data_IF_664688429780
#
_entry.id   IF_664688429780
#
_cell.length_a   1.000
_cell.length_b   1.000
_cell.length_c   1.000
_cell.angle_alpha   90.00
_cell.angle_beta   90.00
_cell.angle_gamma   90.00
#
_symmetry.space_group_name_H-M   'P 1'
#
loop_
_entity.id
_entity.type
_entity.pdbx_description
1 polymer ?
#
# COMPACT_ATOMS: atom_id res chain seq x y z
N UNK A 1 23.76 -13.89 -26.49
CA UNK A 1 24.15 -12.66 -26.48
C UNK A 1 24.32 -12.11 -25.08
N UNK A 2 25.24 -12.56 -24.33
CA UNK A 2 25.23 -11.16 -22.89
C UNK A 2 25.42 -9.99 -22.90
N UNK A 3 24.53 -9.34 -22.47
CA UNK A 3 24.51 -7.27 -22.61
C UNK A 3 25.16 -7.68 -21.17
N UNK A 4 26.22 -7.57 -21.47
CA UNK A 4 27.00 -6.93 -19.89
C UNK A 4 26.33 -5.89 -19.61
N UNK A 5 25.76 -6.38 -17.76
CA UNK A 5 25.68 -5.47 -16.98
C UNK A 5 26.48 -4.39 -16.72
N UNK A 6 26.83 -3.38 -17.74
CA UNK A 6 27.51 -2.12 -17.14
C UNK A 6 26.91 -1.82 -15.84
N UNK A 7 27.77 -1.73 -14.76
CA UNK A 7 27.33 -0.94 -13.77
C UNK A 7 27.37 0.58 -13.95
N UNK A 8 26.04 0.84 -13.27
CA UNK A 8 25.22 1.90 -13.66
C UNK A 8 26.25 3.70 -13.03
N UNK A 9 26.30 4.21 -13.84
CA UNK A 9 27.75 5.11 -13.58
C UNK A 9 26.75 6.16 -12.44
N UNK A 10 27.82 6.61 -12.01
CA UNK A 10 27.73 7.37 -10.65
C UNK A 10 26.67 8.74 -10.78
N UNK A 11 26.69 8.90 -11.70
CA UNK A 11 25.32 10.11 -12.65
C UNK A 11 23.92 9.78 -12.50
N UNK A 12 23.62 8.58 -12.57
CA UNK A 12 22.52 7.93 -13.09
C UNK A 12 21.86 7.40 -11.52
N UNK A 13 22.77 6.91 -10.61
CA UNK A 13 22.39 6.88 -9.10
C UNK A 13 22.23 8.30 -8.59
N UNK A 14 23.00 9.31 -8.96
CA UNK A 14 22.72 10.97 -8.16
C UNK A 14 21.14 11.50 -8.60
N UNK A 15 20.93 10.73 -9.96
CA UNK A 15 19.54 11.53 -10.73
C UNK A 15 18.18 10.53 -10.29
N UNK A 16 19.06 9.32 -9.55
CA UNK A 16 17.73 8.84 -9.40
C UNK A 16 17.02 9.07 -7.66
N UNK A 17 18.31 9.20 -7.14
CA UNK A 17 18.55 9.76 -5.82
C UNK A 17 17.27 11.27 -5.40
N UNK A 18 18.07 12.04 -6.43
CA UNK A 18 17.43 13.62 -6.45
C UNK A 18 15.98 13.18 -6.67
N UNK A 19 15.22 12.61 -7.73
CA UNK A 19 14.33 12.15 -8.18
C UNK A 19 13.28 11.34 -7.44
N UNK A 20 14.00 11.08 -6.20
CA UNK A 20 13.16 10.43 -5.33
C UNK A 20 12.87 11.19 -4.27
N UNK A 21 13.54 12.16 -3.54
CA UNK A 21 13.52 12.72 -3.27
C UNK A 21 12.70 13.86 -2.07
N UNK A 22 11.86 14.35 -3.55
CA UNK A 22 10.42 15.32 -3.78
C UNK A 22 9.38 14.17 -2.94
N UNK A 23 9.38 13.44 -3.50
CA UNK A 23 8.17 12.46 -2.74
C UNK A 23 8.25 11.67 -1.76
N UNK A 24 9.70 11.71 -1.32
CA UNK A 24 10.09 11.41 -0.18
C UNK A 24 9.79 12.39 0.73
N UNK A 25 9.79 13.73 0.51
CA UNK A 25 9.77 14.61 1.50
C UNK A 25 8.16 15.14 1.30
N UNK A 26 7.51 15.19 0.05
CA UNK A 26 6.17 15.08 0.69
C UNK A 26 5.47 14.25 1.62
N UNK A 27 5.83 13.06 0.70
CA UNK A 27 5.19 11.87 2.04
C UNK A 27 5.75 12.67 3.65
N UNK A 28 7.37 12.66 3.79
CA UNK A 28 7.66 13.02 5.45
C UNK A 28 6.46 13.66 6.33
N UNK A 29 6.44 15.22 5.29
CA UNK A 29 5.67 16.41 5.39
C UNK A 29 4.06 15.91 5.48
N UNK A 30 2.95 15.43 4.74
CA UNK A 30 1.98 14.70 4.89
C UNK A 30 2.03 13.85 6.14
N UNK A 31 3.13 12.81 6.53
CA UNK A 31 3.20 12.26 8.27
C UNK A 31 3.12 13.52 8.78
N UNK A 32 4.16 14.05 9.17
CA UNK A 32 4.23 14.94 9.74
C UNK A 32 2.76 15.86 10.23
N UNK A 33 2.28 16.15 9.54
CA UNK A 33 1.32 17.69 9.58
C UNK A 33 0.40 16.79 10.21
N UNK A 34 0.18 15.46 9.54
CA UNK A 34 -0.85 13.96 10.22
C UNK A 34 -0.71 14.13 11.25
N UNK A 35 0.45 13.78 12.30
CA UNK A 35 0.72 13.25 13.16
C UNK A 35 0.68 14.93 14.21
N UNK A 36 0.83 15.53 14.02
CA UNK A 36 0.75 17.11 14.71
C UNK A 36 -0.85 17.26 15.00
N UNK A 37 -1.27 16.80 13.92
CA UNK A 37 -2.97 17.04 14.43
C UNK A 37 -3.57 16.16 14.73
N UNK A 38 -2.72 14.93 15.21
CA UNK A 38 -3.44 13.87 16.43
C UNK A 38 -2.66 14.52 17.71
N UNK A 39 -1.38 14.97 17.63
CA UNK A 39 -0.80 15.61 18.69
C UNK A 39 -1.69 17.04 19.10
N UNK A 40 -2.70 16.77 18.33
CA UNK A 40 -3.67 18.64 18.85
C UNK A 40 -3.15 19.58 18.78
N UNK A 41 -2.29 20.07 17.88
CA UNK A 41 -1.22 20.89 17.24
C UNK A 41 -2.88 21.55 16.29
N UNK A 42 -3.45 20.91 16.16
CA UNK A 42 -4.83 21.57 15.14
C UNK A 42 -5.46 20.63 15.31
N UNK A 43 -7.27 21.04 14.65
CA UNK A 43 -8.39 20.24 14.83
C UNK A 43 -8.12 18.96 13.83
N UNK A 44 -7.87 18.43 13.57
CA UNK A 44 -7.77 17.43 12.42
C UNK A 44 -8.99 16.37 12.62
N UNK A 45 -10.33 16.54 13.71
CA UNK A 45 -11.29 15.19 13.86
C UNK A 45 -11.94 16.24 12.70
N UNK A 46 -11.87 17.91 12.04
CA UNK A 46 -12.61 18.59 11.24
C UNK A 46 -12.45 18.45 10.33
N UNK A 47 -11.38 17.57 9.52
CA UNK A 47 -10.56 17.09 8.31
C UNK A 47 -11.54 15.81 7.91
N UNK A 48 -11.31 14.97 9.05
CA UNK A 48 -11.86 13.39 9.22
C UNK A 48 -13.51 13.24 8.94
N UNK A 49 -14.08 13.97 9.98
CA UNK A 49 -15.57 14.66 9.94
C UNK A 49 -15.77 14.76 8.63
N UNK A 50 -14.97 15.53 8.02
CA UNK A 50 -15.86 16.11 6.89
C UNK A 50 -16.17 15.32 5.52
N UNK A 51 -15.43 14.41 5.53
CA UNK A 51 -15.61 13.39 4.63
C UNK A 51 -16.85 12.21 5.45
N UNK A 52 -15.86 11.01 6.46
CA UNK A 52 -16.76 10.33 7.07
C UNK A 52 -17.68 10.55 7.57
N UNK A 53 -18.67 11.60 8.21
CA UNK A 53 -19.80 12.09 8.02
C UNK A 53 -20.65 11.96 6.53
N UNK A 54 -19.87 12.14 5.43
CA UNK A 54 -20.87 11.83 4.10
C UNK A 54 -21.07 10.08 3.84
N UNK A 55 -20.44 9.62 4.00
CA UNK A 55 -20.06 8.08 3.99
C UNK A 55 -21.37 7.22 4.39
N UNK A 56 -22.17 7.27 5.07
CA UNK A 56 -23.46 6.24 5.43
C UNK A 56 -24.61 6.97 4.17
N UNK A 57 -24.18 8.43 3.56
CA UNK A 57 -25.54 8.83 2.77
C UNK A 57 -24.93 8.25 1.34
N UNK A 58 -23.23 7.69 1.23
CA UNK A 58 -23.04 6.56 -0.20
C UNK A 58 -23.51 5.44 -0.01
N UNK A 59 -23.54 4.71 0.89
CA UNK A 59 -24.07 3.46 0.77
C UNK A 59 -24.87 2.68 0.23
N UNK A 60 -24.76 1.92 -0.84
CA UNK A 60 -25.80 0.80 -1.11
C UNK A 60 -24.89 -0.44 -1.53
N UNK A 61 -25.96 -1.47 -1.69
CA UNK A 61 -25.55 -2.81 -1.59
C UNK A 61 -24.36 -3.24 -2.63
N UNK A 62 -24.40 -2.51 -3.90
CA UNK A 62 -24.14 -2.53 -5.02
C UNK A 62 -22.45 -2.18 -4.19
N UNK A 63 -22.21 -0.66 -3.85
CA UNK A 63 -21.13 0.09 -4.12
C UNK A 63 -20.22 -0.46 -2.76
N UNK A 64 -21.27 -1.30 -1.07
CA UNK A 64 -20.62 -1.55 -0.21
C UNK A 64 -20.03 -3.10 -0.89
N UNK A 65 -20.67 -3.98 -1.87
CA UNK A 65 -19.85 -5.17 -2.47
C UNK A 65 -18.64 -4.73 -3.13
N UNK A 66 -18.65 -3.59 -3.76
CA UNK A 66 -17.11 -3.11 -4.73
C UNK A 66 -16.07 -2.76 -3.56
N UNK A 67 -16.66 -2.05 -2.63
CA UNK A 67 -15.53 -1.82 -1.72
C UNK A 67 -14.84 -2.80 -0.90
N UNK A 68 -15.99 -4.11 -0.46
CA UNK A 68 -15.57 -5.06 0.45
C UNK A 68 -14.86 -5.78 -0.43
N UNK A 69 -14.81 -6.21 -1.81
CA UNK A 69 -13.88 -6.78 -2.14
C UNK A 69 -12.46 -5.91 -3.18
N UNK A 70 -12.36 -4.91 -3.43
CA UNK A 70 -11.69 -4.15 -3.06
C UNK A 70 -10.57 -3.81 -1.78
N UNK A 71 -11.70 -3.81 -0.68
CA UNK A 71 -10.67 -3.93 0.80
C UNK A 71 -10.00 -5.07 1.00
N UNK A 72 -10.55 -6.74 0.32
CA UNK A 72 -9.65 -8.09 0.04
C UNK A 72 -8.22 -8.01 -0.60
N UNK A 73 -8.11 -7.11 -1.50
CA UNK A 73 -6.84 -6.95 -2.11
C UNK A 73 -5.41 -6.25 -0.95
N UNK A 74 -6.44 -5.69 -0.40
CA UNK A 74 -5.56 -5.03 1.00
C UNK A 74 -5.40 -5.59 2.16
N UNK A 75 -6.24 -7.12 2.42
CA UNK A 75 -6.06 -8.31 3.67
C UNK A 75 -4.38 -8.79 3.84
N UNK A 76 -4.39 -8.61 5.09
CA UNK A 76 -3.08 -9.27 5.57
C UNK A 76 -2.71 -10.31 4.68
N UNK A 77 -3.73 -11.67 4.71
CA UNK A 77 -3.46 -12.49 4.60
C UNK A 77 -3.30 -12.93 2.96
N UNK A 78 -3.94 -12.06 2.07
CA UNK A 78 -3.40 -11.78 1.32
C UNK A 78 -2.09 -11.38 0.58
N UNK A 79 -1.43 -10.08 1.45
CA UNK A 79 -0.69 -9.32 0.77
C UNK A 79 0.69 -9.80 1.44
N UNK A 80 0.35 -11.30 2.56
CA UNK A 80 1.75 -12.44 2.53
C UNK A 80 1.59 -13.20 1.62
N UNK A 81 0.51 -13.97 0.68
CA UNK A 81 1.18 -14.28 -0.16
C UNK A 81 1.58 -13.10 -1.54
N UNK A 82 1.13 -12.35 -1.67
CA UNK A 82 1.59 -11.03 -2.65
C UNK A 82 3.17 -10.41 -2.56
N UNK A 83 3.25 -10.38 -1.13
CA UNK A 83 4.99 -9.89 -0.90
C UNK A 83 6.10 -11.19 -1.22
N UNK A 84 5.92 -12.22 -0.78
CA UNK A 84 7.13 -13.51 -1.41
C UNK A 84 6.88 -13.54 -2.74
N UNK A 85 5.83 -13.24 -3.53
CA UNK A 85 5.67 -13.14 -5.05
C UNK A 85 6.53 -12.07 -5.83
N UNK A 86 6.80 -10.95 -4.85
CA UNK A 86 7.67 -9.45 -5.33
C UNK A 86 8.94 -10.13 -4.91
N UNK A 87 9.40 -10.59 -3.58
CA UNK A 87 10.95 -11.23 -3.31
C UNK A 87 11.40 -12.16 -4.25
N UNK A 88 10.21 -13.14 -4.96
CA UNK A 88 10.60 -14.08 -5.51
C UNK A 88 11.26 -13.89 -6.71
N UNK A 89 10.39 -12.39 -7.28
CA UNK A 89 10.83 -11.79 -8.77
C UNK A 89 11.92 -10.78 -8.45
N UNK A 90 12.55 -10.11 -7.55
CA UNK A 90 13.47 -9.75 -7.12
C UNK A 90 15.01 -10.62 -7.17
N UNK A 91 14.60 -12.17 -6.50
CA UNK A 91 15.31 -12.92 -6.66
C UNK A 91 16.37 -13.87 -7.83
N UNK A 92 14.82 -13.80 -8.55
CA UNK A 92 15.02 -14.17 -10.20
C UNK A 92 16.01 -13.06 -11.23
N UNK A 93 15.90 -11.65 -10.76
CA UNK A 93 16.50 -11.02 -11.05
C UNK A 93 17.86 -10.73 -10.51
N UNK A 94 18.52 -11.55 -9.67
CA UNK A 94 19.81 -11.80 -8.71
C UNK A 94 19.77 -10.15 -8.18
N UNK A 95 18.92 -9.41 -8.12
CA UNK A 95 19.11 -8.26 -7.76
C UNK A 95 19.20 -8.30 -5.83
N UNK A 96 20.34 -9.03 -5.42
CA UNK A 96 19.90 -9.09 -3.96
C UNK A 96 20.13 -8.75 -2.97
N UNK A 97 20.64 -6.94 -3.07
CA UNK A 97 20.19 -5.56 -2.33
C UNK A 97 18.69 -5.39 -2.31
N UNK A 98 18.06 -5.22 -3.48
CA UNK A 98 16.98 -5.11 -3.23
C UNK A 98 15.93 -6.10 -2.75
N UNK A 99 16.01 -7.36 -2.98
CA UNK A 99 16.09 -8.52 -2.23
C UNK A 99 15.81 -8.62 -0.45
N UNK A 100 16.84 -8.05 -0.26
CA UNK A 100 17.13 -7.88 1.16
C UNK A 100 16.38 -6.80 1.91
N UNK A 101 16.56 -5.47 1.22
CA UNK A 101 15.92 -4.27 1.77
C UNK A 101 14.31 -4.62 1.84
N UNK A 102 13.70 -5.11 0.63
CA UNK A 102 12.14 -5.57 0.34
C UNK A 102 12.11 -6.32 1.42
N UNK A 103 12.62 -7.30 2.15
CA UNK A 103 12.31 -8.74 2.86
C UNK A 103 12.39 -7.91 4.09
N UNK A 104 13.04 -7.07 4.64
CA UNK A 104 13.16 -6.38 5.44
C UNK A 104 12.26 -5.43 5.77
N UNK A 105 11.72 -4.72 4.70
CA UNK A 105 10.22 -3.87 5.19
C UNK A 105 9.29 -4.27 4.98
N UNK A 106 9.77 -5.78 4.00
CA UNK A 106 8.14 -6.35 4.30
C UNK A 106 7.82 -7.22 5.93
N UNK A 107 8.87 -7.37 6.31
CA UNK A 107 8.90 -7.74 7.75
C UNK A 107 8.02 -6.75 8.42
N UNK A 108 9.36 -5.50 8.61
CA UNK A 108 9.48 -4.38 9.22
C UNK A 108 8.04 -3.67 9.10
N UNK A 109 7.50 -3.81 8.43
CA UNK A 109 6.28 -2.49 8.09
C UNK A 109 5.37 -3.05 9.18
N UNK A 110 4.49 -4.05 8.88
CA UNK A 110 3.55 -4.63 10.16
C UNK A 110 3.84 -4.44 11.64
N UNK A 111 4.80 -4.77 11.79
CA UNK A 111 5.94 -4.18 13.26
C UNK A 111 5.47 -2.91 13.15
N UNK A 112 6.17 -2.04 12.44
CA UNK A 112 6.25 -0.67 12.59
C UNK A 112 5.03 0.17 12.61
N UNK A 113 3.92 -0.58 11.99
CA UNK A 113 2.06 -0.27 12.12
C UNK A 113 1.28 -0.45 13.40
N UNK A 114 1.90 -1.78 13.93
CA UNK A 114 1.33 -2.00 15.16
C UNK A 114 1.79 -1.46 16.59
N UNK A 115 3.10 -1.31 16.49
CA UNK A 115 3.67 -0.47 17.50
C UNK A 115 3.23 1.20 17.59
N UNK A 116 3.31 1.71 15.65
CA UNK A 116 2.74 2.84 16.29
C UNK A 116 1.12 3.12 16.62
N UNK A 117 0.06 2.10 16.48
CA UNK A 117 -0.86 2.14 16.73
C UNK A 117 -0.98 1.93 18.46
N UNK A 118 -0.43 1.15 18.84
CA UNK A 118 -0.14 0.89 20.44
C UNK A 118 -0.44 2.25 20.88
N UNK A 119 1.38 2.93 20.64
CA UNK A 119 1.42 4.18 20.71
C UNK A 119 0.23 5.35 20.25
N UNK A 120 -0.24 5.62 19.37
CA UNK A 120 -1.11 6.57 19.12
C UNK A 120 -3.05 5.92 20.11
N UNK A 121 -3.24 5.47 19.55
CA UNK A 121 -4.15 4.52 20.25
C UNK A 121 -5.30 5.15 19.67
N UNK A 122 -5.58 5.55 18.96
CA UNK A 122 -6.44 6.12 17.98
C UNK A 122 -7.87 5.42 17.74
N UNK A 123 -9.31 5.88 18.37
CA UNK A 123 -10.18 5.05 18.06
C UNK A 123 -10.54 5.13 16.72
N UNK A 124 -11.55 4.10 15.97
CA UNK A 124 -11.54 4.15 15.17
C UNK A 124 -13.01 4.70 15.37
N UNK A 125 -13.75 5.51 13.63
CA UNK A 125 -14.85 5.91 13.18
C UNK A 125 -16.20 4.96 13.59
N UNK A 126 -16.33 3.90 13.72
CA UNK A 126 -17.02 2.68 13.82
C UNK A 126 -16.09 2.12 14.91
N UNK A 127 -17.34 1.68 16.34
CA UNK A 127 -16.85 0.34 17.34
C UNK A 127 -17.21 -1.05 17.02
N UNK A 128 -16.05 -1.78 17.59
CA UNK A 128 -16.07 -2.78 17.73
C UNK A 128 -15.69 -4.40 16.89
N UNK A 129 -15.31 -3.96 15.16
CA UNK A 129 -14.88 -4.95 14.64
C UNK A 129 -14.17 -5.76 14.82
N UNK A 130 -13.11 -5.06 15.92
CA UNK A 130 -11.45 -5.42 16.04
C UNK A 130 -10.88 -5.31 17.39
N UNK A 131 -10.58 -6.34 18.01
CA UNK A 131 -9.89 -6.46 19.36
C UNK A 131 -7.95 -5.83 19.39
N UNK A 132 -8.00 -5.61 20.56
CA UNK A 132 -6.58 -5.42 21.14
C UNK A 132 -6.09 -4.43 20.16
N UNK A 133 -4.60 -4.34 19.61
CA UNK A 133 -4.07 -3.34 19.47
C UNK A 133 -4.86 -3.05 18.06
N UNK A 134 -5.67 -3.51 17.41
CA UNK A 134 -6.45 -3.86 15.95
C UNK A 134 -7.18 -3.13 16.58
N UNK A 135 -8.01 -2.93 17.54
CA UNK A 135 -8.19 -1.83 17.49
C UNK A 135 -8.45 -0.20 17.26
N UNK A 136 -6.79 0.39 17.44
CA UNK A 136 -7.04 1.31 16.84
C UNK A 136 -6.58 1.79 15.62
N UNK A 137 -6.91 2.66 15.14
CA UNK A 137 -6.94 3.08 13.97
C UNK A 137 -5.98 3.54 12.92
N UNK A 138 -5.18 4.26 14.01
CA UNK A 138 -3.33 4.58 13.14
C UNK A 138 -2.39 4.19 13.00
N UNK A 139 -1.81 4.38 11.90
CA UNK A 139 -1.80 4.58 10.89
C UNK A 139 -3.09 3.20 10.21
N UNK A 140 -3.47 3.46 9.02
CA UNK A 140 -3.91 2.27 7.99
C UNK A 140 -2.82 1.21 7.71
N UNK A 141 -3.27 -0.39 8.28
CA UNK A 141 -2.39 -1.06 8.05
C UNK A 141 -2.23 -1.56 6.35
N UNK A 142 -3.59 -1.52 6.25
CA UNK A 142 -4.14 -1.99 4.37
C UNK A 142 -3.41 -1.15 3.72
N UNK A 143 -3.64 0.26 3.95
CA UNK A 143 -2.90 1.21 2.54
C UNK A 143 -1.26 1.39 3.06
N UNK A 144 -1.07 1.15 4.28
CA UNK A 144 1.06 1.12 4.54
C UNK A 144 1.29 0.06 3.46
N UNK A 145 1.03 -1.32 3.92
CA UNK A 145 1.33 -2.70 3.37
C UNK A 145 0.88 -2.82 1.84
N UNK A 146 -0.41 -2.09 1.32
CA UNK A 146 -0.93 -2.16 -0.14
C UNK A 146 0.26 -1.54 -0.81
N UNK A 147 0.17 -0.09 -0.24
CA UNK A 147 1.62 1.10 -1.09
C UNK A 147 2.71 0.02 -1.14
N UNK A 148 3.28 -0.60 -0.11
CA UNK A 148 4.36 -1.45 -0.09
C UNK A 148 5.05 -2.25 -1.24
N UNK A 149 3.90 -3.39 -1.05
CA UNK A 149 3.64 -4.17 -2.19
C UNK A 149 3.38 -4.08 -3.11
N UNK A 150 2.38 -3.34 -3.54
CA UNK A 150 1.75 -3.07 -5.20
C UNK A 150 2.49 -1.80 -5.40
N UNK A 151 3.16 -0.79 -4.69
CA UNK A 151 3.91 0.31 -5.37
C UNK A 151 5.26 -0.52 -5.68
N UNK A 152 6.07 -1.42 -4.73
CA UNK A 152 6.78 -2.51 -5.14
C UNK A 152 6.65 -3.12 -6.64
N UNK A 153 5.98 -3.23 -6.63
CA UNK A 153 5.43 -4.06 -8.40
C UNK A 153 5.45 -3.18 -9.14
N UNK A 154 4.61 -1.81 -9.06
CA UNK A 154 4.14 -0.68 -9.84
C UNK A 154 5.80 -0.42 -10.01
N UNK A 155 7.40 -0.10 -8.97
CA UNK A 155 8.41 -0.20 -9.23
C UNK A 155 9.09 -0.83 -10.24
N UNK A 156 8.50 -2.03 -10.11
CA UNK A 156 9.06 -2.96 -10.68
C UNK A 156 8.51 -3.04 -12.37
N UNK A 157 7.31 -2.79 -12.31
CA UNK A 157 6.94 -2.49 -13.25
C UNK A 157 7.35 -1.17 -14.50
N UNK A 158 7.64 0.36 -13.71
CA UNK A 158 8.14 1.17 -14.33
C UNK A 158 9.51 0.77 -14.85
N UNK A 159 10.38 0.07 -14.54
CA UNK A 159 11.64 -0.21 -14.71
C UNK A 159 11.64 -1.65 -15.76
N UNK A 160 11.11 -2.27 -15.85
CA UNK A 160 10.89 -3.47 -17.00
C UNK A 160 9.89 -3.32 -18.09
N UNK A 161 8.74 -2.81 -18.05
CA UNK A 161 8.15 -2.03 -19.07
C UNK A 161 8.09 -1.33 -20.22
N UNK A 162 7.45 -1.26 -21.07
CA UNK A 162 7.87 0.31 -21.70
C UNK A 162 6.52 0.46 -22.62
N UNK A 163 6.37 1.47 -23.20
CA UNK A 163 4.79 2.45 -23.95
C UNK A 163 3.80 2.29 -23.22
N UNK A 164 2.66 1.75 -23.33
CA UNK A 164 1.42 1.65 -22.99
C UNK A 164 1.42 0.06 -22.24
N UNK A 165 1.89 -1.21 -21.83
CA UNK A 165 2.14 -1.82 -20.65
C UNK A 165 2.62 -1.31 -19.67
N UNK A 166 3.57 -0.56 -19.59
CA UNK A 166 4.39 0.57 -18.09
C UNK A 166 3.37 1.42 -17.65
N UNK A 167 2.62 1.99 -18.86
CA UNK A 167 1.82 2.69 -17.93
C UNK A 167 0.26 2.20 -17.48
N UNK A 168 0.11 1.43 -18.04
CA UNK A 168 -0.99 0.12 -17.40
C UNK A 168 -0.74 -0.54 -16.40
N UNK A 169 0.11 -1.04 -16.39
CA UNK A 169 0.75 -1.63 -15.26
C UNK A 169 1.01 -0.84 -13.99
N UNK A 170 1.23 0.17 -14.19
CA UNK A 170 1.64 1.21 -12.99
C UNK A 170 0.14 2.07 -12.54
N UNK A 171 -0.60 2.47 -13.74
CA UNK A 171 -1.78 3.06 -13.08
C UNK A 171 -2.51 2.15 -12.57
N UNK A 172 -2.97 1.08 -12.71
CA UNK A 172 -3.62 -0.15 -12.45
C UNK A 172 -3.08 -0.59 -10.92
N UNK A 173 -2.22 -0.42 -10.66
CA UNK A 173 -1.37 -0.90 -9.30
C UNK A 173 -1.40 0.39 -8.29
N UNK A 174 -1.43 1.48 -9.31
CA UNK A 174 -1.57 2.81 -8.37
C UNK A 174 -3.12 3.05 -7.88
N UNK A 175 -4.18 2.66 -8.56
CA UNK A 175 -5.66 2.78 -8.88
C UNK A 175 -5.68 1.94 -7.83
N UNK A 176 -5.17 0.68 -7.85
CA UNK A 176 -5.57 -0.44 -6.86
C UNK A 176 -5.11 0.14 -4.77
N UNK A 177 -3.98 0.77 -5.37
CA UNK A 177 -3.87 1.42 -3.69
C UNK A 177 -4.80 1.93 -3.29
N UNK A 178 -5.12 3.20 -4.17
CA UNK A 178 -6.13 4.10 -3.69
C UNK A 178 -7.36 3.69 -3.81
N UNK A 179 -8.03 2.90 -4.55
CA UNK A 179 -9.25 1.84 -4.20
C UNK A 179 -9.38 1.28 -2.58
N UNK A 180 -7.83 0.52 -2.57
CA UNK A 180 -7.92 -0.06 -1.00
C UNK A 180 -7.76 0.56 0.13
N UNK A 181 -6.98 1.99 -0.30
CA UNK A 181 -7.34 3.15 0.97
C UNK A 181 -8.57 3.76 0.83
N UNK A 182 -9.23 4.19 -0.02
CA UNK A 182 -10.80 4.51 0.10
C UNK A 182 -11.71 3.60 0.87
N UNK A 183 -11.61 2.36 0.43
CA UNK A 183 -12.33 1.18 0.66
C UNK A 183 -12.11 1.21 2.32
N UNK A 184 -11.22 1.35 3.30
CA UNK A 184 -11.00 1.49 4.76
C UNK A 184 -11.65 2.50 5.05
N UNK A 185 -11.98 3.62 4.50
CA UNK A 185 -12.94 4.82 4.62
C UNK A 185 -14.63 4.77 4.64
N UNK A 186 -14.90 3.97 3.56
CA UNK A 186 -16.22 3.64 3.01
C UNK A 186 -16.46 2.38 4.73
N UNK A 187 -16.19 1.55 4.74
CA UNK A 187 -16.06 0.47 5.52
C UNK A 187 -16.28 0.91 6.97
N UNK A 188 -16.13 2.54 7.06
CA UNK A 188 -15.90 2.84 8.58
C UNK A 188 -14.65 2.16 9.67
N UNK A 189 -13.75 1.67 8.81
CA UNK A 189 -12.50 0.83 9.74
C UNK A 189 -11.44 1.96 9.88
N UNK A 190 -11.46 3.34 8.96
CA UNK A 190 -9.96 4.15 9.37
C UNK A 190 -10.90 5.80 9.21
N UNK A 191 -10.12 6.45 9.76
CA UNK A 191 -10.12 7.75 9.12
C UNK A 191 -9.62 8.19 7.87
N UNK A 192 -9.88 9.17 6.99
CA UNK A 192 -8.78 9.50 6.07
C UNK A 192 -7.72 9.90 6.37
N UNK A 193 -7.63 10.12 7.26
CA UNK A 193 -5.98 10.67 8.04
C UNK A 193 -5.29 9.32 8.24
N UNK A 194 -6.23 8.12 8.99
CA UNK A 194 -5.24 7.18 8.88
C UNK A 194 -5.02 6.81 7.81
N UNK A 195 -5.61 6.38 6.84
CA UNK A 195 -5.76 5.98 5.58
C UNK A 195 -4.20 6.79 4.73
N UNK A 196 -4.30 8.28 4.68
CA UNK A 196 -3.42 9.46 4.16
C UNK A 196 -1.70 9.08 5.13
N UNK A 197 -2.20 9.19 5.95
CA UNK A 197 -0.68 8.31 6.98
C UNK A 197 -0.06 6.91 6.24
N UNK A 198 -0.81 5.93 6.25
CA UNK A 198 -0.79 4.73 5.61
C UNK A 198 0.01 4.95 3.94
N UNK A 199 -0.86 5.67 3.52
CA UNK A 199 -0.19 6.11 2.02
C UNK A 199 1.20 6.48 2.20
N UNK A 200 1.24 7.61 2.85
CA UNK A 200 2.32 8.66 2.90
C UNK A 200 3.54 8.04 4.00
N UNK A 201 3.17 6.71 4.62
CA UNK A 201 4.68 6.09 5.20
C UNK A 201 5.11 4.67 4.18
N UNK A 202 3.96 4.00 3.55
CA UNK A 202 4.42 2.81 2.65
C UNK A 202 4.87 3.96 1.32
N UNK A 203 4.52 4.83 0.98
CA UNK A 203 5.18 5.93 0.14
C UNK A 203 6.80 6.31 0.31
N UNK A 204 7.23 7.12 1.67
CA UNK A 204 8.64 6.63 2.38
C UNK A 204 8.92 5.89 1.97
N UNK A 205 8.73 4.94 2.89
CA UNK A 205 9.21 3.65 2.81
C UNK A 205 9.40 2.99 1.01
N UNK A 206 8.61 3.07 -0.07
CA UNK A 206 8.91 3.15 -0.89
C UNK A 206 10.07 3.90 -1.78
N UNK A 207 10.10 5.05 -1.27
CA UNK A 207 11.18 5.90 -2.17
C UNK A 207 12.46 5.38 -1.17
N UNK A 208 12.77 4.99 -0.74
CA UNK A 208 14.26 4.21 0.24
C UNK A 208 14.37 3.31 -0.56
N UNK A 209 13.50 2.03 -0.80
CA UNK A 209 13.51 0.78 -1.14
C UNK A 209 14.04 1.42 -3.02
N UNK A 210 13.21 2.58 -3.42
CA UNK A 210 13.55 2.63 -5.30
C UNK A 210 14.75 2.70 -5.20
N UNK A 211 16.10 4.26 -4.00
CA UNK A 211 17.43 4.02 -4.31
C UNK A 211 18.39 3.30 -3.90
N UNK A 212 17.72 1.41 -4.26
CA UNK A 212 18.75 0.30 -3.74
C UNK A 212 18.17 -0.60 -4.76
N UNK A 213 16.87 -0.77 -5.44
CA UNK A 213 16.61 -1.48 -6.78
C UNK A 213 17.14 -1.02 -7.54
N UNK A 214 17.54 -1.83 -8.39
CA UNK A 214 18.19 -1.70 -9.99
C UNK A 214 17.47 -2.74 -10.91
N UNK A 215 18.00 -1.81 -12.22
CA UNK A 215 17.28 -2.32 -13.60
C UNK A 215 17.17 -3.85 -13.53
N UNK A 216 15.94 -4.80 -13.67
CA UNK A 216 16.10 -6.16 -14.20
C UNK A 216 16.59 -6.64 -15.43
N UNK A 217 17.25 -7.05 -15.76
CA UNK A 217 17.64 -7.67 -16.91
C UNK A 217 16.71 -8.43 -18.12
N UNK A 218 15.04 -8.81 -17.40
CA UNK A 218 14.14 -9.24 -18.42
C UNK A 218 13.17 -8.95 -17.58
N UNK A 219 11.59 -9.20 -18.35
CA UNK A 219 10.29 -8.48 -17.91
C UNK A 219 9.38 -9.79 -17.12
N UNK A 220 10.26 -10.45 -17.79
CA UNK A 220 9.10 -12.22 -17.96
C UNK A 220 8.87 -12.07 -16.18
N UNK A 221 9.40 -12.48 -15.11
CA UNK A 221 9.43 -12.58 -13.73
C UNK A 221 8.10 -11.63 -12.90
N UNK A 222 8.81 -10.30 -13.73
CA UNK A 222 7.81 -9.10 -12.97
C UNK A 222 5.95 -9.17 -13.68
N UNK A 223 6.20 -9.32 -15.62
CA UNK A 223 4.52 -10.19 -15.98
C UNK A 223 4.03 -11.43 -15.33
N UNK A 224 5.22 -12.70 -14.92
CA UNK A 224 4.71 -13.45 -13.99
C UNK A 224 3.42 -12.30 -12.83
N UNK A 225 4.60 -12.46 -12.33
CA UNK A 225 3.93 -11.15 -10.39
C UNK A 225 2.53 -10.33 -10.98
N UNK A 226 2.54 -9.97 -11.63
CA UNK A 226 1.71 -8.99 -12.15
C UNK A 226 0.53 -10.02 -13.12
N UNK A 227 -0.10 -10.77 -13.41
CA UNK A 227 -0.48 -12.04 -14.07
C UNK A 227 -0.98 -12.90 -12.38
N UNK A 228 0.04 -12.72 -11.98
CA UNK A 228 -0.29 -13.99 -10.60
C UNK A 228 -1.95 -12.83 -9.79
N UNK A 229 -0.96 -11.77 -9.56
CA UNK A 229 -2.04 -10.66 -9.06
C UNK A 229 -3.22 -10.38 -9.95
N UNK A 230 -3.76 -10.44 -11.03
CA UNK A 230 -4.71 -10.69 -11.52
C UNK A 230 -5.71 -11.28 -12.38
N UNK A 231 -5.06 -12.71 -11.66
CA UNK A 231 -5.72 -13.80 -11.65
C UNK A 231 -6.16 -14.42 -10.18
N UNK A 232 -5.44 -13.89 -9.16
CA UNK A 232 -5.32 -14.83 -7.41
C UNK A 232 -6.41 -13.77 -6.69
N UNK A 233 -5.51 -12.62 -6.92
CA UNK A 233 -6.68 -11.10 -6.71
C UNK A 233 -8.29 -11.09 -6.52
N UNK A 234 -8.57 -11.09 -7.81
CA UNK A 234 -10.05 -11.66 -7.88
C UNK A 234 -10.35 -12.67 -7.23
N UNK A 235 -10.21 -13.42 -7.45
CA UNK A 235 -10.23 -15.02 -6.70
C UNK A 235 -10.57 -14.69 -5.57
N UNK A 236 -9.47 -14.70 -4.68
CA UNK A 236 -9.63 -14.69 -3.30
C UNK A 236 -10.61 -13.72 -2.47
N UNK A 237 -10.70 -12.37 -3.31
CA UNK A 237 -11.47 -11.34 -3.22
C UNK A 237 -12.91 -11.95 -3.29
N UNK A 238 -13.13 -12.63 -4.57
CA UNK A 238 -14.81 -13.08 -4.11
C UNK A 238 -14.97 -14.64 -3.19
N UNK A 239 -13.75 -15.50 -2.49
CA UNK A 239 -13.67 -15.99 -1.56
C UNK A 239 -13.98 -15.60 -0.61
N UNK A 240 -13.87 -14.53 -0.57
CA UNK A 240 -13.66 -13.76 0.67
C UNK A 240 -15.14 -12.91 1.31
N UNK A 241 -15.46 -12.50 0.31
CA UNK A 241 -16.87 -11.58 -0.16
C UNK A 241 -17.82 -11.89 1.06
N UNK A 242 -18.06 -13.77 1.49
CA UNK A 242 -19.30 -13.81 1.86
C UNK A 242 -19.17 -13.35 3.60
N UNK A 243 -17.66 -13.66 4.04
CA UNK A 243 -17.43 -13.66 5.47
C UNK A 243 -17.14 -12.03 5.42
N UNK A 244 -16.48 -11.06 4.68
CA UNK A 244 -16.63 -9.52 4.70
C UNK A 244 -17.97 -9.06 4.72
N UNK A 245 -18.96 -9.44 4.00
CA UNK A 245 -20.22 -9.47 4.19
C UNK A 245 -20.95 -9.32 5.53
N UNK A 246 -21.00 -10.34 6.50
CA UNK A 246 -21.51 -11.26 7.77
C UNK A 246 -20.59 -9.62 8.53
N UNK A 247 -19.28 -9.37 8.49
CA UNK A 247 -18.45 -8.74 9.82
C UNK A 247 -19.11 -7.17 9.40
N UNK A 248 -19.31 -6.90 8.23
CA UNK A 248 -19.38 -5.24 8.12
C UNK A 248 -21.68 -5.28 7.73
N UNK A 249 -21.78 -6.34 8.42
CA UNK A 249 -23.57 -6.30 8.02
C UNK A 249 -24.49 -5.20 8.65
N UNK A 250 -23.91 -4.80 9.73
CA UNK A 250 -24.26 -3.45 10.40
C UNK A 250 -24.40 -2.02 9.33
N UNK A 251 -23.62 -2.06 7.77
CA UNK A 251 -22.83 -1.10 7.19
C UNK A 251 -24.06 -0.60 5.76
N UNK A 252 -24.43 -2.22 6.03
CA UNK A 252 -26.49 -2.05 5.22
C UNK A 252 -27.63 -1.61 5.28
#
# INVERSE_FOLDING_TARGET
MKRSSEPETPSRHRMRRTALAVPAALCALVLALLVSGIAGLWNIDVFDRAITDQVPGWRTPALTNVMLFVSAFGDAVYLWFMGPLVLVTLGLYRNWRALAAYSAAFVLTPIIVRLVKAWVARPRPTVDLYGGVEAFSFPSGHATNSTLIYGGLALLALMTFKGAARLWAVGCLSVLILLIAASRIYVGAHWPSDTLAGLALGGLMLCGLGTVTEYPANNRSTLFTVTALALTGPLYALLTLPAARVLYHALG
#
